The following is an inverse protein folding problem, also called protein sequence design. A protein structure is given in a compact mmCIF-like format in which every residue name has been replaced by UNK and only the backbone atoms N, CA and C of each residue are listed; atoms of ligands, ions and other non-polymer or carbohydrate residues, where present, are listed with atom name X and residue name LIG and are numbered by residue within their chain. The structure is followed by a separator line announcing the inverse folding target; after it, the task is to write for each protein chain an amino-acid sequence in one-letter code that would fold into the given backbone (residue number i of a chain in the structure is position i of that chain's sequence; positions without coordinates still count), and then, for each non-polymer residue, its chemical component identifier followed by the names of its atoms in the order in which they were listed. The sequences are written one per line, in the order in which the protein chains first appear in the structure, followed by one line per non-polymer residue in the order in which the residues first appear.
data_IF_176621377046
#
_entry.id   IF_176621377046
#
_cell.length_a   1.000
_cell.length_b   1.000
_cell.length_c   1.000
_cell.angle_alpha   90.00
_cell.angle_beta   90.00
_cell.angle_gamma   90.00
#
_symmetry.space_group_name_H-M   'P 1'
#
loop_
_entity.id
_entity.type
_entity.pdbx_description
1 polymer ?
#
# COMPACT_ATOMS: atom_id res chain seq x y z
N UNK A 1 4.14 -12.83 4.84
CA UNK A 1 4.41 -11.76 5.39
C UNK A 1 6.45 -11.65 5.04
N UNK A 2 6.88 -10.17 5.12
CA UNK A 2 7.59 -9.32 4.31
C UNK A 2 7.78 -8.34 3.94
N UNK A 3 8.42 -7.97 3.27
CA UNK A 3 8.77 -6.40 2.36
C UNK A 3 8.63 -6.76 1.07
N UNK A 4 8.21 -5.94 0.12
CA UNK A 4 7.29 -5.88 -0.60
C UNK A 4 7.74 -3.93 -1.15
N UNK A 5 8.12 -4.50 -2.87
CA UNK A 5 8.19 -3.10 -3.55
C UNK A 5 6.93 -3.10 -4.25
N UNK A 6 6.25 -1.90 -3.93
CA UNK A 6 5.14 -1.62 -4.89
C UNK A 6 5.48 -1.05 -6.05
N UNK A 7 4.94 -1.04 -7.44
CA UNK A 7 4.91 0.01 -8.34
C UNK A 7 3.75 -0.13 -9.14
N UNK A 8 3.31 0.91 -9.52
CA UNK A 8 2.14 1.33 -9.64
C UNK A 8 1.56 2.22 -10.69
N UNK A 9 0.96 2.19 -11.89
CA UNK A 9 0.57 3.34 -12.41
C UNK A 9 -0.69 4.22 -12.61
N UNK A 10 -0.68 5.35 -13.00
CA UNK A 10 -1.60 6.55 -12.64
C UNK A 10 -1.09 7.39 -13.78
N UNK A 11 -2.31 8.08 -13.64
CA UNK A 11 -2.41 9.01 -14.79
C UNK A 11 -0.93 10.34 -14.74
N UNK A 12 -0.22 10.58 -13.37
CA UNK A 12 0.47 11.45 -13.34
C UNK A 12 1.94 10.68 -13.53
N UNK A 13 2.44 9.44 -13.62
CA UNK A 13 3.34 8.69 -13.77
C UNK A 13 3.42 7.61 -13.33
N UNK A 14 4.68 7.02 -12.91
CA UNK A 14 5.09 5.40 -12.00
C UNK A 14 5.01 6.14 -10.61
N UNK A 15 4.49 5.41 -10.13
CA UNK A 15 4.44 5.04 -8.77
C UNK A 15 5.64 4.19 -7.73
N UNK A 16 6.57 4.25 -6.92
CA UNK A 16 6.76 3.27 -6.09
C UNK A 16 7.59 3.46 -4.92
N UNK A 17 6.96 2.83 -4.63
CA UNK A 17 7.41 2.57 -2.42
C UNK A 17 7.15 1.12 -2.25
N UNK A 18 8.28 1.37 -0.25
CA UNK A 18 8.18 -0.23 -0.18
C UNK A 18 6.45 -0.10 0.76
N UNK A 19 6.55 -1.34 1.02
CA UNK A 19 5.29 -1.77 1.68
C UNK A 19 5.53 -3.27 2.92
N UNK A 20 5.93 -2.97 3.96
CA UNK A 20 6.31 -3.87 4.83
C UNK A 20 5.10 -4.37 5.67
N UNK A 21 4.63 -6.22 5.19
CA UNK A 21 3.40 -7.18 5.67
C UNK A 21 4.28 -7.92 6.89
N UNK A 22 3.53 -7.84 8.29
CA UNK A 22 4.09 -8.15 9.40
C UNK A 22 2.94 -8.48 10.35
N UNK A 23 3.46 -10.02 10.93
CA UNK A 23 2.26 -10.63 12.36
C UNK A 23 3.08 -9.76 13.55
N UNK A 24 1.42 -9.53 13.91
CA UNK A 24 1.96 -8.83 15.69
C UNK A 24 0.19 -9.64 16.03
N UNK A 25 1.10 -10.98 16.42
CA UNK A 25 0.46 -11.74 17.43
C UNK A 25 -1.28 -12.26 16.78
N UNK A 26 -1.11 -12.59 15.90
CA UNK A 26 -1.81 -13.60 14.68
C UNK A 26 -3.26 -12.46 13.89
N UNK A 27 -2.40 -11.15 14.27
CA UNK A 27 -3.12 -9.99 13.01
C UNK A 27 -2.29 -9.49 11.83
N UNK A 28 -2.50 -9.33 11.11
CA UNK A 28 -1.92 -8.96 9.95
C UNK A 28 -1.47 -6.92 10.24
N UNK A 29 0.05 -6.77 10.35
CA UNK A 29 0.15 -5.41 10.29
C UNK A 29 0.66 -5.09 9.14
N UNK A 30 0.50 -3.42 9.14
CA UNK A 30 1.32 -3.27 7.63
C UNK A 30 2.27 -1.99 7.86
N UNK A 31 3.14 -1.42 6.83
CA UNK A 31 4.01 -0.06 7.03
C UNK A 31 3.98 0.15 5.58
N UNK A 32 3.43 0.93 5.14
CA UNK A 32 3.56 1.73 3.32
C UNK A 32 4.44 2.72 3.81
N UNK A 33 5.41 2.89 2.62
CA UNK A 33 6.64 4.00 2.36
C UNK A 33 5.97 5.04 1.85
N UNK A 34 6.08 6.36 1.64
CA UNK A 34 5.78 7.67 1.11
C UNK A 34 6.28 7.06 -0.17
N UNK A 35 5.66 7.60 -1.75
CA UNK A 35 6.17 7.85 -2.92
C UNK A 35 7.12 8.94 -2.97
N UNK A 36 7.22 9.93 -1.72
CA UNK A 36 8.14 10.53 -2.07
C UNK A 36 9.19 10.34 -1.24
N UNK A 37 10.21 10.12 -1.56
CA UNK A 37 11.69 9.91 -1.06
C UNK A 37 12.09 10.50 0.64
N UNK A 38 11.29 12.00 0.48
CA UNK A 38 11.64 12.23 1.60
C UNK A 38 10.32 11.91 2.82
N UNK A 39 9.39 11.55 2.44
CA UNK A 39 8.80 10.80 3.17
C UNK A 39 8.97 9.59 3.90
N UNK A 40 8.72 9.23 5.47
CA UNK A 40 8.95 7.87 5.95
C UNK A 40 8.16 7.02 5.88
N UNK A 41 8.22 5.80 6.42
CA UNK A 41 7.11 4.53 6.68
C UNK A 41 6.05 5.17 7.41
N UNK A 42 4.63 5.04 6.98
CA UNK A 42 3.86 5.20 7.39
C UNK A 42 3.04 3.82 7.89
N UNK A 43 2.35 3.46 9.36
CA UNK A 43 2.10 2.51 10.18
C UNK A 43 0.82 2.36 9.35
N UNK A 44 0.04 1.29 8.85
CA UNK A 44 -1.53 1.04 8.46
C UNK A 44 -2.07 0.53 9.74
N UNK A 45 -3.40 1.40 10.14
CA UNK A 45 -4.12 1.01 11.78
C UNK A 45 -5.05 0.01 11.16
N UNK A 46 -6.13 0.17 10.03
CA UNK A 46 -7.21 -0.67 9.39
C UNK A 46 -6.69 -1.47 8.54
N UNK A 47 -6.77 -2.82 8.83
CA UNK A 47 -6.57 -3.56 7.70
C UNK A 47 -7.73 -4.80 7.48
N UNK A 48 -8.48 -4.53 6.86
CA UNK A 48 -9.90 -5.49 6.25
C UNK A 48 -8.99 -6.88 5.36
N UNK A 49 -10.05 -7.60 5.67
CA UNK A 49 -9.68 -9.09 4.45
C UNK A 49 -11.10 -8.84 3.68
N UNK A 50 -11.05 -8.94 2.29
CA UNK A 50 -11.53 -8.48 0.94
C UNK A 50 -11.70 -10.07 0.27
N UNK A 51 -12.22 -10.84 0.57
CA UNK A 51 -12.36 -12.25 -0.23
C UNK A 51 -10.75 -12.83 0.34
N UNK A 52 -9.90 -12.89 -1.02
CA UNK A 52 -9.10 -12.91 -0.67
C UNK A 52 -7.51 -12.22 -0.67
N UNK A 53 -8.00 -10.70 -0.86
CA UNK A 53 -7.50 -10.34 -0.40
C UNK A 53 -7.45 -9.35 0.65
N UNK A 54 -6.34 -8.14 0.48
CA UNK A 54 -6.27 -7.46 2.01
C UNK A 54 -6.26 -5.89 1.31
N UNK A 55 -7.27 -5.13 2.31
CA UNK A 55 -7.94 -3.97 2.10
C UNK A 55 -6.38 -3.21 3.08
N UNK A 56 -6.07 -2.13 2.73
CA UNK A 56 -4.98 -1.47 4.28
C UNK A 56 -5.57 0.26 3.78
N UNK A 57 -6.19 0.16 4.83
CA UNK A 57 -6.79 2.16 4.92
C UNK A 57 -5.91 3.03 5.94
N UNK A 58 -5.40 3.75 5.33
CA UNK A 58 -4.42 4.78 6.19
C UNK A 58 -4.82 6.24 6.14
N UNK A 59 -4.17 7.39 6.66
CA UNK A 59 -4.10 8.58 5.96
C UNK A 59 -2.49 8.77 5.54
N UNK A 60 -2.46 10.04 4.97
CA UNK A 60 -0.80 10.23 5.53
C UNK A 60 -1.15 11.71 5.09
N UNK A 61 -0.09 12.87 5.40
CA UNK A 61 -0.28 14.00 5.51
C UNK A 61 0.79 14.58 4.46
N UNK A 62 -0.45 15.22 3.49
CA UNK A 62 -0.17 15.96 2.35
C UNK A 62 -0.15 17.61 3.12
N UNK A 63 1.02 17.79 3.36
CA UNK A 63 1.16 19.48 3.51
C UNK A 63 0.23 19.88 4.33
N UNK A 64 0.07 19.13 5.60
CA UNK A 64 -0.56 19.50 6.74
C UNK A 64 -2.10 19.18 6.71
N UNK A 65 -2.63 18.38 5.60
CA UNK A 65 -3.71 17.89 5.03
C UNK A 65 -3.74 16.63 5.07
N UNK A 66 -4.52 15.55 6.11
CA UNK A 66 -4.67 14.22 6.20
C UNK A 66 -5.23 13.85 5.42
N UNK A 67 -5.13 13.08 4.12
CA UNK A 67 -5.52 12.52 2.78
C UNK A 67 -6.02 10.68 3.10
N UNK A 68 -7.21 10.41 2.99
CA UNK A 68 -7.47 8.92 3.11
C UNK A 68 -6.97 8.39 1.98
N UNK A 69 -6.37 6.59 2.15
CA UNK A 69 -5.51 6.00 1.36
C UNK A 69 -6.48 4.80 1.36
N UNK A 70 -6.26 4.13 0.47
CA UNK A 70 -7.00 2.77 0.81
C UNK A 70 -6.16 1.74 -0.85
N UNK A 71 -5.19 0.49 -0.17
CA UNK A 71 -4.43 -0.27 -0.50
C UNK A 71 -4.90 -1.31 -0.63
N UNK A 72 -5.45 -1.95 -2.12
CA UNK A 72 -6.07 -3.31 -2.41
C UNK A 72 -5.18 -4.20 -2.84
N UNK A 73 -4.83 -5.30 -2.03
CA UNK A 73 -3.40 -6.50 -2.16
C UNK A 73 -4.42 -7.71 -2.67
N UNK A 74 -4.16 -7.94 -4.01
CA UNK A 74 -5.10 -9.50 -3.99
C UNK A 74 -3.67 -10.06 -4.44
N UNK A 75 -3.66 -11.61 -4.00
CA UNK A 75 -2.46 -12.69 -4.04
C UNK A 75 -2.61 -12.92 -6.12
N UNK A 76 -1.47 -12.72 -6.50
CA UNK A 76 -1.28 -12.86 -8.16
C UNK A 76 -0.06 -14.14 -8.53
N UNK A 77 0.01 -14.83 -8.15
CA UNK A 77 0.66 -15.95 -8.40
C UNK A 77 2.12 -16.01 -7.11
N UNK A 78 3.28 -15.57 -7.76
CA UNK A 78 4.61 -14.94 -6.47
C UNK A 78 4.16 -13.84 -5.62
N UNK A 79 3.70 -12.51 -6.78
CA UNK A 79 3.53 -11.24 -6.44
C UNK A 79 2.50 -10.91 -5.99
N UNK A 80 1.63 -9.69 -5.44
CA UNK A 80 0.74 -9.45 -5.55
C UNK A 80 0.25 -8.11 -6.31
N UNK A 81 -1.50 -8.32 -7.11
CA UNK A 81 -1.96 -6.95 -7.14
C UNK A 81 -1.96 -5.68 -6.57
N UNK A 82 -1.90 -4.95 -6.87
CA UNK A 82 -2.08 -3.88 -6.14
C UNK A 82 -3.12 -2.58 -7.24
N UNK A 83 -3.98 -2.28 -6.26
CA UNK A 83 -4.98 -1.08 -6.12
C UNK A 83 -4.82 0.29 -5.09
N UNK A 84 -4.42 1.30 -6.23
CA UNK A 84 -3.96 2.55 -4.76
C UNK A 84 -5.23 3.43 -5.27
N UNK A 85 -5.97 3.89 -4.01
CA UNK A 85 -7.46 4.48 -4.34
C UNK A 85 -7.03 5.65 -2.65
N UNK A 86 -6.87 7.08 -3.31
CA UNK A 86 -6.62 8.03 -2.83
C UNK A 86 -7.84 9.36 -2.75
N UNK A 87 -8.30 9.76 -1.68
CA UNK A 87 -9.39 10.31 -1.17
C UNK A 87 -10.76 9.82 -1.93
N UNK A 88 -10.66 8.70 -1.26
CA UNK A 88 -12.38 7.89 -2.00
C UNK A 88 -12.34 7.74 -3.67
N UNK A 89 -11.12 7.28 -4.00
CA UNK A 89 -11.19 7.22 -5.47
C UNK A 89 -11.09 8.94 -5.94
N UNK A 90 -11.19 9.52 -5.73
CA UNK A 90 -10.49 10.71 -6.53
C UNK A 90 -9.61 10.18 -7.72
N UNK A 91 -8.41 9.90 -6.83
CA UNK A 91 -7.34 9.33 -7.27
C UNK A 91 -7.03 7.75 -7.45
N UNK A 92 -6.79 7.12 -8.66
CA UNK A 92 -6.71 5.38 -8.46
C UNK A 92 -5.26 5.18 -9.54
N UNK A 93 -4.10 4.46 -9.09
CA UNK A 93 -3.51 3.76 -9.66
C UNK A 93 -3.41 2.22 -9.56
N UNK A 94 -2.94 1.32 -10.22
CA UNK A 94 -2.89 -0.13 -10.64
C UNK A 94 -1.38 -0.70 -10.59
N UNK A 95 -1.34 -1.58 -10.69
CA UNK A 95 -0.05 -2.16 -10.43
C UNK A 95 0.14 -3.49 -9.51
N UNK A 96 1.44 -3.67 -9.27
CA UNK A 96 1.57 -5.04 -8.26
C UNK A 96 2.67 -4.50 -7.47
N UNK A 97 2.63 -5.31 -6.68
CA UNK A 97 3.92 -5.11 -5.49
C UNK A 97 5.00 -6.70 -5.66
N UNK A 98 5.79 -6.49 -5.59
CA UNK A 98 6.85 -7.64 -5.51
C UNK A 98 7.70 -7.81 -4.40
N UNK A 99 7.98 -9.42 -3.87
CA UNK A 99 8.53 -9.53 -2.71
C UNK A 99 10.03 -8.71 -3.36
N UNK A 100 10.51 -7.60 -2.01
CA UNK A 100 11.74 -7.54 -1.86
C UNK A 100 12.96 -8.41 -1.94
N UNK A 101 13.87 -8.27 -2.92
CA UNK A 101 14.86 -9.20 -2.53
C UNK A 101 15.58 -9.02 -1.51
N UNK A 102 15.65 -9.58 -0.21
CA UNK A 102 16.79 -9.62 0.79
C UNK A 102 18.29 -9.61 0.19
#
# INVERSE_FOLDING_TARGET
MGSWSVSLQSDYGPLEFPLELTDQGGKVAASVGSPDPAGGLTSVTDITRSGEGLVLNYEFDAQGQLVPVSLTLTPDGEDLAAIFSIADGAFTADGSAKRASD
#
